data_IF_757458561232
#
_entry.id   IF_757458561232
#
_cell.length_a   1.000
_cell.length_b   1.000
_cell.length_c   1.000
_cell.angle_alpha   90.00
_cell.angle_beta   90.00
_cell.angle_gamma   90.00
#
_symmetry.space_group_name_H-M   'P 1'
#
loop_
_entity.id
_entity.type
_entity.pdbx_description
1 polymer ?
#
# COMPACT_ATOMS: atom_id res chain seq x y z
N UNK A 1 1.94 0.42 -8.83
CA UNK A 1 2.68 1.14 -8.96
C UNK A 1 3.34 2.18 -7.87
N UNK A 2 4.65 2.46 -7.92
CA UNK A 2 4.99 3.61 -6.68
C UNK A 2 5.46 4.56 -7.55
N UNK A 3 5.40 5.98 -7.02
CA UNK A 3 5.72 7.26 -7.80
C UNK A 3 6.44 8.47 -7.29
N UNK A 4 7.51 8.94 -7.62
CA UNK A 4 8.00 10.34 -6.97
C UNK A 4 8.10 11.30 -7.89
N UNK A 5 8.17 12.23 -7.66
CA UNK A 5 8.27 13.94 -8.59
C UNK A 5 9.84 14.23 -8.02
N UNK A 6 10.67 15.04 -9.47
CA UNK A 6 11.76 15.33 -8.88
C UNK A 6 11.64 16.95 -9.37
N UNK A 7 10.83 17.19 -9.31
CA UNK A 7 10.32 18.60 -8.29
C UNK A 7 10.03 19.01 -6.95
N UNK A 8 10.30 19.58 -6.36
CA UNK A 8 10.14 20.12 -4.77
C UNK A 8 8.25 20.59 -5.09
N UNK A 9 7.74 20.35 -3.86
CA UNK A 9 6.47 20.79 -3.93
C UNK A 9 5.88 20.09 -4.75
N UNK A 10 5.61 19.37 -5.51
CA UNK A 10 5.15 18.63 -6.15
C UNK A 10 4.61 17.49 -5.89
N UNK A 11 3.00 17.04 -5.81
CA UNK A 11 2.56 15.99 -4.72
C UNK A 11 2.23 14.94 -6.18
N UNK A 12 3.42 13.57 -6.47
CA UNK A 12 3.37 13.15 -7.46
C UNK A 12 2.36 12.22 -7.68
N UNK A 13 1.09 11.68 -6.49
CA UNK A 13 0.09 10.57 -6.63
C UNK A 13 -0.68 11.78 -7.16
N UNK A 14 -1.02 12.86 -6.57
CA UNK A 14 -2.27 14.05 -7.24
C UNK A 14 -2.03 14.36 -8.78
N UNK A 15 -1.01 14.56 -8.82
CA UNK A 15 -0.36 14.53 -10.42
C UNK A 15 -0.38 13.41 -11.11
N UNK A 16 -0.64 11.90 -10.67
CA UNK A 16 -1.27 10.88 -11.43
C UNK A 16 -2.54 10.54 -11.56
N UNK A 17 -3.00 10.87 -10.11
CA UNK A 17 -4.78 10.85 -10.31
C UNK A 17 -5.69 12.05 -10.80
N UNK A 18 -4.95 12.94 -11.20
CA UNK A 18 -5.68 14.25 -11.52
C UNK A 18 -6.93 14.55 -10.71
N UNK A 19 -7.33 15.85 -10.92
CA UNK A 19 -8.54 16.32 -10.40
C UNK A 19 -9.59 15.55 -10.12
N UNK A 20 -10.07 15.26 -8.79
CA UNK A 20 -11.29 13.89 -8.65
C UNK A 20 -10.59 12.60 -9.30
N UNK A 21 -9.95 11.94 -9.38
CA UNK A 21 -9.54 10.85 -10.45
C UNK A 21 -10.00 10.95 -11.39
N UNK A 22 -9.58 11.76 -12.20
CA UNK A 22 -10.32 11.50 -14.06
C UNK A 22 -8.99 10.93 -14.22
N UNK A 23 -7.75 10.67 -14.32
CA UNK A 23 -6.68 10.30 -15.20
C UNK A 23 -6.52 8.94 -14.98
N UNK A 24 -6.54 8.40 -13.44
CA UNK A 24 -6.24 7.33 -12.95
C UNK A 24 -8.17 6.46 -13.27
N UNK A 25 -9.21 6.89 -12.94
CA UNK A 25 -10.10 6.38 -13.60
C UNK A 25 -10.45 6.34 -15.15
N UNK A 26 -9.41 6.90 -16.38
CA UNK A 26 -9.25 6.80 -17.19
C UNK A 26 -8.74 5.82 -17.79
N UNK A 27 -7.49 5.39 -16.92
CA UNK A 27 -6.50 3.89 -17.21
C UNK A 27 -7.19 2.86 -16.68
N UNK A 28 -8.05 3.07 -15.57
CA UNK A 28 -9.24 1.71 -14.92
C UNK A 28 -10.11 1.32 -15.85
N UNK A 29 -10.41 2.42 -16.74
CA UNK A 29 -12.20 1.65 -18.32
C UNK A 29 -10.98 1.47 -19.03
N UNK A 30 -9.93 1.41 -19.69
CA UNK A 30 -8.96 0.90 -20.16
C UNK A 30 -8.88 -0.72 -20.08
N UNK A 31 -8.34 -0.49 -18.68
CA UNK A 31 -8.24 -1.94 -18.48
C UNK A 31 -9.21 -3.23 -17.86
N UNK A 32 -9.84 -3.26 -18.23
CA UNK A 32 -10.73 -4.09 -18.17
C UNK A 32 -11.51 -4.76 -16.58
N UNK A 33 -10.93 -5.66 -16.33
CA UNK A 33 -10.92 -5.90 -14.57
C UNK A 33 -9.28 -5.95 -13.94
N UNK A 34 -8.60 -5.11 -14.31
CA UNK A 34 -7.18 -4.67 -13.38
C UNK A 34 -7.76 -3.52 -12.99
N UNK A 35 -7.18 -3.12 -11.75
CA UNK A 35 -6.75 -2.74 -10.51
C UNK A 35 -5.71 -1.99 -10.46
N UNK A 36 -5.34 -0.89 -10.70
CA UNK A 36 -4.13 0.16 -10.66
C UNK A 36 -3.79 0.54 -9.61
N UNK A 37 -3.28 0.11 -8.29
CA UNK A 37 -3.29 1.53 -7.01
C UNK A 37 -1.61 2.37 -7.38
N UNK A 38 -2.33 3.57 -6.98
CA UNK A 38 -0.88 4.39 -7.61
C UNK A 38 -0.46 5.21 -6.29
N UNK A 39 0.78 4.90 -5.58
CA UNK A 39 1.50 4.81 -4.14
C UNK A 39 2.35 5.60 -4.14
N UNK A 40 2.64 6.29 -2.99
CA UNK A 40 4.31 7.39 -2.95
C UNK A 40 5.14 6.32 -3.44
N UNK A 41 5.95 6.76 -3.89
CA UNK A 41 7.60 6.06 -3.64
C UNK A 41 8.43 7.30 -2.21
N UNK A 42 9.09 6.08 -1.49
CA UNK A 42 10.13 6.54 -0.80
C UNK A 42 11.28 6.05 -0.55
N UNK A 43 12.25 6.22 -0.53
CA UNK A 43 13.69 6.27 -0.08
C UNK A 43 13.52 4.93 1.67
N UNK A 44 12.69 5.75 2.11
CA UNK A 44 12.45 4.69 3.79
C UNK A 44 11.66 3.59 3.12
N UNK A 45 12.23 2.17 3.46
CA UNK A 45 11.41 1.11 3.25
C UNK A 45 10.46 1.25 4.32
N UNK A 46 10.25 1.53 5.49
CA UNK A 46 8.74 1.26 6.26
C UNK A 46 7.87 2.19 5.28
N UNK A 47 8.30 3.35 5.14
CA UNK A 47 7.05 4.62 4.41
C UNK A 47 6.76 3.54 3.49
N UNK A 48 7.93 3.17 2.59
CA UNK A 48 7.19 2.25 0.79
C UNK A 48 6.09 1.33 1.23
N UNK A 49 6.97 0.57 1.95
CA UNK A 49 6.09 -0.65 2.63
C UNK A 49 4.88 -0.50 3.13
N UNK A 50 4.57 0.52 3.85
CA UNK A 50 3.30 0.64 4.20
C UNK A 50 2.87 1.82 3.36
N UNK A 51 3.34 2.28 2.52
CA UNK A 51 2.11 3.20 1.43
C UNK A 51 1.88 1.49 0.63
N UNK A 52 3.02 0.70 0.08
CA UNK A 52 2.62 -0.40 -1.19
C UNK A 52 1.16 -1.30 -0.13
N UNK A 53 1.06 -0.89 0.83
CA UNK A 53 -0.29 -1.96 1.36
C UNK A 53 -1.70 -1.55 1.42
N UNK A 54 -1.51 -0.12 0.41
CA UNK A 54 -2.33 0.27 0.50
C UNK A 54 -3.82 -0.12 -0.30
N UNK A 55 -5.11 -0.51 -0.01
CA UNK A 55 -5.52 0.26 0.87
C UNK A 55 -5.95 -0.08 1.82
N UNK A 56 -4.88 -1.04 2.78
CA UNK A 56 -5.16 -1.34 3.89
C UNK A 56 -3.87 -0.11 4.87
N UNK A 57 -4.34 0.09 6.22
CA UNK A 57 -3.49 1.02 7.04
C UNK A 57 -2.73 0.23 7.92
N UNK A 58 -1.48 0.01 7.30
CA UNK A 58 -0.41 -0.15 8.61
C UNK A 58 -0.67 0.99 9.86
N UNK A 59 -0.35 0.16 10.65
CA UNK A 59 -0.21 0.60 12.54
C UNK A 59 1.64 1.07 12.66
N UNK A 60 2.07 0.42 12.24
CA UNK A 60 3.44 -0.06 12.23
C UNK A 60 3.90 -0.79 10.95
N UNK A 61 5.13 -0.52 10.68
CA UNK A 61 6.28 -1.82 10.10
C UNK A 61 7.71 -1.48 10.57
N UNK A 62 8.39 -2.84 10.49
CA UNK A 62 9.42 -3.14 11.20
C UNK A 62 10.26 -3.71 10.18
N UNK A 63 11.38 -3.30 9.72
CA UNK A 63 11.97 -3.51 8.57
C UNK A 63 13.33 -4.65 9.00
N UNK A 64 13.55 -5.75 9.05
CA UNK A 64 14.52 -6.99 9.31
C UNK A 64 15.24 -6.82 8.06
N UNK A 65 16.29 -5.57 7.74
CA UNK A 65 17.52 -5.39 6.47
C UNK A 65 18.27 -6.92 6.36
N UNK A 66 18.58 -7.65 7.52
CA UNK A 66 19.91 -8.81 6.84
C UNK A 66 18.75 -9.99 6.06
N UNK A 67 17.22 -10.37 6.21
CA UNK A 67 16.29 -11.25 5.63
C UNK A 67 15.31 -10.67 5.02
N UNK A 68 15.61 -9.37 4.50
CA UNK A 68 14.52 -8.66 3.52
C UNK A 68 13.50 -8.50 3.65
N UNK A 69 13.02 -8.44 4.97
CA UNK A 69 11.40 -8.93 6.03
C UNK A 69 11.28 -7.59 6.28
N UNK A 70 10.03 -7.33 5.38
CA UNK A 70 8.94 -6.11 6.54
C UNK A 70 8.25 -7.04 7.10
N UNK A 71 8.09 -6.57 8.92
CA UNK A 71 6.78 -7.00 9.42
C UNK A 71 5.94 -5.64 9.85
N UNK A 72 4.35 -6.15 9.21
CA UNK A 72 3.80 -5.15 9.35
C UNK A 72 2.46 -5.83 10.37
N UNK A 73 2.15 -4.65 10.85
CA UNK A 73 0.79 -4.43 11.90
C UNK A 73 0.00 -3.94 11.35
N UNK A 74 -1.28 -4.33 11.31
CA UNK A 74 -2.48 -3.67 10.82
C UNK A 74 -3.79 -3.90 11.55
N UNK A 75 -4.70 -3.08 11.79
CA UNK A 75 -5.79 -3.59 12.82
C UNK A 75 -6.52 -4.84 11.99
N UNK A 76 -7.46 -5.59 13.11
CA UNK A 76 -7.73 -6.90 12.71
C UNK A 76 -8.90 -6.72 11.91
N UNK A 77 -9.36 -5.83 11.73
CA UNK A 77 -10.52 -5.59 10.94
C UNK A 77 -9.93 -5.47 9.57
N UNK A 78 -8.82 -4.97 9.32
CA UNK A 78 -7.94 -4.98 8.06
C UNK A 78 -7.03 -6.11 7.60
N UNK A 79 -7.10 -7.26 8.12
CA UNK A 79 -6.26 -8.17 8.04
C UNK A 79 -6.37 -8.66 6.87
N UNK A 80 -7.73 -8.72 6.64
CA UNK A 80 -8.43 -9.61 5.05
C UNK A 80 -7.99 -8.76 4.20
N UNK A 81 -8.46 -6.84 4.28
CA UNK A 81 -7.92 -6.16 2.95
C UNK A 81 -6.03 -5.86 2.73
N UNK A 82 -5.47 -6.40 4.11
CA UNK A 82 -4.28 -6.31 3.70
C UNK A 82 -3.26 -7.51 3.15
N UNK A 83 -4.19 -8.48 3.27
CA UNK A 83 -3.64 -9.40 2.52
C UNK A 83 -4.12 -9.50 1.35
N UNK A 84 -5.35 -9.27 1.01
CA UNK A 84 -5.89 -9.13 -0.35
C UNK A 84 -6.53 -10.42 -0.94
N UNK A 85 -7.27 -10.74 -1.64
CA UNK A 85 -7.98 -12.43 -2.41
C UNK A 85 -6.09 -12.84 -2.55
N UNK A 86 -6.39 -14.16 -2.64
CA UNK A 86 -5.32 -14.71 -2.57
C UNK A 86 -3.72 -14.43 -2.12
N UNK A 87 -4.23 -13.75 -1.53
CA UNK A 87 -2.48 -13.17 -1.31
C UNK A 87 -1.72 -11.79 -1.82
N UNK A 88 -3.05 -11.64 -2.88
CA UNK A 88 -2.67 -10.84 -4.31
C UNK A 88 -2.07 -9.43 -3.63
N UNK A 89 -2.65 -8.48 -2.99
CA UNK A 89 -2.44 -7.32 -1.79
C UNK A 89 -0.85 -7.60 -1.32
N UNK A 90 -0.59 -8.29 -0.25
CA UNK A 90 0.50 -8.88 -0.05
C UNK A 90 1.55 -9.05 -0.91
N UNK A 91 1.14 -9.95 -1.97
CA UNK A 91 2.50 -10.28 -2.97
C UNK A 91 2.45 -9.27 -3.86
N UNK A 92 1.90 -8.06 -4.36
CA UNK A 92 2.27 -6.85 -5.08
C UNK A 92 2.78 -6.08 -4.25
N UNK A 93 2.62 -5.61 -3.12
CA UNK A 93 3.62 -5.01 -2.23
C UNK A 93 5.15 -5.72 -1.87
N UNK A 94 5.05 -6.53 -1.85
CA UNK A 94 6.15 -7.31 -2.23
C UNK A 94 6.83 -7.27 -3.25
N UNK A 95 5.80 -7.11 -4.39
CA UNK A 95 7.09 -6.95 -5.91
C UNK A 95 7.73 -5.57 -5.93
N UNK A 96 6.31 -5.09 -5.29
CA UNK A 96 6.87 -3.65 -5.67
C UNK A 96 7.88 -3.10 -4.68
N UNK A 97 8.16 -3.61 -3.38
CA UNK A 97 9.25 -3.28 -2.53
C UNK A 97 9.95 -3.89 -2.45
N UNK A 98 9.96 -5.36 -3.03
CA UNK A 98 11.40 -6.35 -2.92
C UNK A 98 11.62 -6.64 -1.71
N UNK A 99 10.99 -6.46 -0.75
CA UNK A 99 10.45 -7.19 0.57
C UNK A 99 9.69 -8.43 1.01
N UNK A 100 10.03 -9.16 1.50
CA UNK A 100 9.06 -10.38 2.35
C UNK A 100 8.08 -9.61 2.99
N UNK A 101 6.83 -9.57 3.27
CA UNK A 101 5.77 -8.92 3.71
C UNK A 101 5.39 -10.21 4.59
N UNK A 102 5.38 -9.71 5.76
CA UNK A 102 4.81 -10.32 6.99
C UNK A 102 3.53 -9.76 7.63
N UNK A 103 2.47 -10.24 7.84
CA UNK A 103 0.99 -9.19 8.03
C UNK A 103 0.79 -9.35 9.37
N UNK A 104 0.44 -8.71 10.50
CA UNK A 104 0.04 -9.46 11.79
C UNK A 104 -1.25 -8.48 12.40
N UNK A 105 -1.73 -9.58 12.95
CA UNK A 105 -3.34 -8.05 13.50
C UNK A 105 -2.52 -7.42 14.67
N UNK A 106 -2.73 -6.20 14.68
CA UNK A 106 -2.39 -5.88 16.13
C UNK A 106 -3.41 -6.19 17.06
N UNK A 107 -2.53 -5.93 18.08
CA UNK A 107 -3.15 -6.90 19.70
C UNK A 107 -4.15 -5.62 20.60
N UNK A 108 -4.53 -4.76 19.85
CA UNK A 108 -5.14 -3.72 20.58
C UNK A 108 -6.17 -3.60 19.26
N UNK A 109 -7.19 -3.48 19.33
CA UNK A 109 -8.70 -3.11 18.60
C UNK A 109 -9.44 -4.12 18.13
N UNK A 110 -10.41 -4.31 19.57
CA UNK A 110 -11.52 -4.59 19.66
C UNK A 110 -12.79 -3.47 19.36
N UNK A 111 -12.23 -2.39 18.55
CA UNK A 111 -13.90 -1.67 18.29
C UNK A 111 -13.30 -2.19 16.97
N UNK A 112 -15.30 -2.70 16.51
CA UNK A 112 -16.13 -2.81 15.97
C UNK A 112 -16.12 -1.73 15.05
N UNK A 113 -16.75 -1.82 13.39
CA UNK A 113 -16.91 -0.46 13.25
C UNK A 113 -17.90 0.57 13.84
N UNK A 114 -17.85 1.66 13.43
CA UNK A 114 -19.08 2.60 13.73
C UNK A 114 -19.30 2.44 12.64
N UNK A 115 -20.87 2.74 12.72
CA UNK A 115 -21.71 2.53 12.17
C UNK A 115 -22.00 4.00 11.20
#
# INVERSE_FOLDING_TARGET
IAVSSTEPGLDPVGACVGPKGVRHRAILSELANEHVDIVPWSEDAEALVAAALGPARAERVTIDRATRTATVLVPRGQLSLAIGRDGQNARLAAKLTGYRIDIKPSEGDDQAPAE
#
